data_IF_781544480839
#
_entry.id   IF_781544480839
#
_cell.length_a   1.000
_cell.length_b   1.000
_cell.length_c   1.000
_cell.angle_alpha   90.00
_cell.angle_beta   90.00
_cell.angle_gamma   90.00
#
_symmetry.space_group_name_H-M   'P 1'
#
loop_
_entity.id
_entity.type
_entity.pdbx_description
1 polymer ?
#
# COMPACT_ATOMS: atom_id res chain seq x y z
N UNK A 1 -5.02 6.31 10.15
CA UNK A 1 -5.63 5.32 8.94
C UNK A 1 -5.93 4.10 9.92
N UNK A 2 -6.78 3.66 9.52
CA UNK A 2 -7.52 2.47 10.09
C UNK A 2 -6.46 1.42 9.88
N UNK A 3 -6.19 1.32 8.63
CA UNK A 3 -5.09 -0.05 8.31
C UNK A 3 -3.71 0.15 9.35
N UNK A 4 -3.23 1.42 9.36
CA UNK A 4 -2.11 1.60 10.37
C UNK A 4 -2.00 0.96 11.43
N UNK A 5 -3.53 1.29 12.71
CA UNK A 5 -3.65 1.05 13.22
C UNK A 5 -3.96 -0.67 13.38
N UNK A 6 -4.51 -1.47 12.32
CA UNK A 6 -3.97 -2.49 12.72
C UNK A 6 -2.49 -3.22 12.19
N UNK A 7 -1.81 -2.68 11.95
CA UNK A 7 -0.40 -3.04 11.68
C UNK A 7 0.75 -2.27 12.80
N UNK A 8 0.09 -1.50 13.43
CA UNK A 8 0.80 -1.55 14.74
C UNK A 8 -0.03 -2.48 16.03
N UNK A 9 -0.82 -2.42 15.66
CA UNK A 9 -1.02 -3.42 16.77
C UNK A 9 -1.12 -4.91 16.72
N UNK A 10 -0.77 -5.49 15.62
CA UNK A 10 -0.48 -6.68 15.04
C UNK A 10 1.29 -6.64 15.77
N UNK A 11 1.77 -5.62 15.33
CA UNK A 11 3.47 -5.59 15.28
C UNK A 11 4.30 -4.94 16.43
N UNK A 12 3.38 -4.94 17.22
CA UNK A 12 3.77 -4.47 19.24
C UNK A 12 3.17 -5.87 20.09
N UNK A 13 2.45 -6.50 19.66
CA UNK A 13 2.12 -7.46 20.18
C UNK A 13 2.48 -8.97 19.71
N UNK A 14 3.38 -9.57 20.52
CA UNK A 14 4.29 -10.97 20.54
C UNK A 14 2.93 -12.06 20.39
N UNK A 15 1.98 -11.75 20.81
CA UNK A 15 1.15 -13.07 20.81
C UNK A 15 0.36 -12.91 19.33
N UNK A 16 -0.34 -11.62 19.22
CA UNK A 16 -0.67 -11.06 17.81
C UNK A 16 -0.19 -11.45 16.50
N UNK A 17 1.24 -11.23 16.47
CA UNK A 17 2.15 -11.67 15.52
C UNK A 17 2.13 -13.49 15.23
N UNK A 18 2.92 -13.78 16.74
CA UNK A 18 2.70 -15.27 16.51
C UNK A 18 1.32 -16.19 16.14
N UNK A 19 0.62 -15.39 16.53
CA UNK A 19 -1.07 -16.35 16.25
C UNK A 19 -1.07 -15.52 14.67
N UNK A 20 -0.74 -14.41 14.00
CA UNK A 20 -0.66 -14.41 12.30
C UNK A 20 0.25 -15.60 12.16
N UNK A 21 1.27 -15.75 12.45
CA UNK A 21 2.05 -16.55 12.51
C UNK A 21 2.13 -18.37 12.11
N UNK A 22 1.16 -18.53 13.21
CA UNK A 22 0.31 -19.85 13.02
C UNK A 22 -1.00 -20.11 11.84
N UNK A 23 -1.85 -18.76 11.76
CA UNK A 23 -2.52 -18.93 10.17
C UNK A 23 -1.56 -18.85 9.23
N UNK A 24 -0.68 -18.14 8.92
CA UNK A 24 0.28 -18.72 8.04
C UNK A 24 0.86 -20.08 7.33
N UNK A 25 1.05 -20.45 8.34
CA UNK A 25 1.63 -22.11 9.12
C UNK A 25 0.89 -22.94 8.97
N UNK A 26 -0.58 -22.78 9.37
CA UNK A 26 -1.73 -23.68 8.69
C UNK A 26 -2.50 -23.97 7.35
N UNK A 27 -1.77 -22.91 6.38
CA UNK A 27 -1.97 -22.47 5.06
C UNK A 27 -0.57 -22.98 4.34
N UNK A 28 0.39 -23.28 4.72
CA UNK A 28 1.92 -23.57 4.31
C UNK A 28 2.06 -22.97 3.28
N UNK A 29 2.58 -21.66 3.88
CA UNK A 29 2.59 -20.17 3.00
C UNK A 29 3.44 -19.85 3.62
N UNK A 30 4.47 -18.93 2.98
CA UNK A 30 5.42 -18.08 3.60
C UNK A 30 4.95 -17.13 4.72
N UNK A 31 5.30 -17.18 5.69
CA UNK A 31 4.89 -15.51 6.85
C UNK A 31 5.12 -14.32 6.08
N UNK A 32 4.42 -13.57 5.87
CA UNK A 32 4.84 -12.52 5.50
C UNK A 32 4.55 -11.23 6.36
N UNK A 33 5.70 -10.76 7.47
CA UNK A 33 5.40 -9.94 8.32
C UNK A 33 4.48 -8.33 7.95
N UNK A 34 4.14 -7.88 8.75
CA UNK A 34 3.42 -6.92 8.69
C UNK A 34 4.32 -5.82 8.94
N UNK A 35 4.34 -4.67 7.77
CA UNK A 35 4.82 -3.87 7.58
C UNK A 35 4.36 -2.68 8.05
N UNK A 36 5.51 -1.68 8.83
CA UNK A 36 4.41 -0.12 9.00
C UNK A 36 5.27 0.93 8.20
N UNK A 37 4.31 2.01 7.68
CA UNK A 37 5.08 3.15 6.73
C UNK A 37 5.71 3.67 8.12
N UNK A 38 7.06 4.96 6.98
CA UNK A 38 7.65 5.42 7.58
C UNK A 38 7.57 6.64 7.15
N UNK A 39 7.53 7.87 7.68
CA UNK A 39 7.03 9.36 7.27
C UNK A 39 8.21 9.68 6.28
N UNK A 40 9.65 9.18 6.59
CA UNK A 40 10.83 10.00 5.91
C UNK A 40 10.85 8.87 4.92
N UNK A 41 10.46 7.80 4.16
CA UNK A 41 10.37 7.00 3.36
C UNK A 41 9.29 7.16 2.15
N UNK A 42 9.59 7.76 1.19
CA UNK A 42 8.45 8.17 0.71
C UNK A 42 7.25 7.08 -0.02
N UNK A 43 8.40 5.58 -0.47
CA UNK A 43 7.35 4.23 -1.01
C UNK A 43 6.69 3.34 0.23
N UNK A 44 7.20 4.18 1.44
CA UNK A 44 6.45 3.14 2.77
C UNK A 44 5.11 2.92 3.21
N UNK A 45 4.37 3.65 2.48
CA UNK A 45 2.67 3.87 2.93
C UNK A 45 2.08 2.79 1.53
N UNK A 46 2.74 3.09 0.26
CA UNK A 46 2.75 2.07 -0.70
C UNK A 46 3.11 0.43 -0.01
N UNK A 47 4.10 0.43 0.60
CA UNK A 47 4.61 -0.78 0.78
C UNK A 47 3.58 -1.40 1.71
N UNK A 48 3.06 -0.38 2.83
CA UNK A 48 2.19 -1.31 3.63
C UNK A 48 1.04 -1.69 3.34
N UNK A 49 0.28 -0.72 2.31
CA UNK A 49 -0.96 -1.06 1.39
C UNK A 49 -1.13 -1.73 0.93
N UNK A 50 0.01 -2.14 0.42
CA UNK A 50 0.39 -3.92 -0.85
C UNK A 50 0.78 -5.24 -0.01
N UNK A 51 1.72 -4.91 1.32
CA UNK A 51 1.42 -5.95 1.97
C UNK A 51 -0.02 -6.34 2.52
N UNK A 52 -0.64 -5.58 3.14
CA UNK A 52 -1.94 -5.51 3.63
C UNK A 52 -2.93 -6.24 2.73
N UNK A 53 -2.78 -5.81 1.47
CA UNK A 53 -3.13 -6.44 0.66
C UNK A 53 -3.29 -8.30 0.19
N UNK A 54 -2.09 -8.32 0.22
CA UNK A 54 -1.16 -10.03 0.31
C UNK A 54 -1.51 -10.51 1.32
N UNK A 55 -1.78 -10.32 2.53
CA UNK A 55 -1.86 -10.64 4.00
C UNK A 55 -3.74 -10.45 4.33
N UNK A 56 -4.36 -10.62 2.93
CA UNK A 56 -5.71 -9.95 3.28
C UNK A 56 -6.56 -11.24 3.96
N UNK A 57 -6.36 -12.21 3.73
CA UNK A 57 -7.02 -13.71 4.30
C UNK A 57 -6.70 -13.60 5.66
N UNK A 58 -5.48 -13.61 5.78
CA UNK A 58 -4.96 -14.04 7.39
C UNK A 58 -5.19 -13.12 8.10
N UNK A 59 -5.08 -11.55 7.74
CA UNK A 59 -5.32 -10.71 8.76
C UNK A 59 -6.92 -10.78 9.16
N UNK A 60 -7.80 -10.85 7.96
CA UNK A 60 -9.15 -10.73 8.47
C UNK A 60 -9.58 -12.18 9.23
N UNK A 61 -8.49 -13.91 9.31
CA UNK A 61 -8.98 -14.69 9.64
C UNK A 61 -8.64 -13.82 11.89
N UNK A 62 -7.40 -13.31 11.25
CA UNK A 62 -6.81 -12.86 12.77
C UNK A 62 -7.68 -11.81 13.45
N UNK A 63 -8.13 -11.11 12.63
CA UNK A 63 -9.55 -10.24 13.49
C UNK A 63 -10.65 -10.64 13.71
N UNK A 64 -11.16 -11.71 13.09
CA UNK A 64 -12.02 -13.04 13.53
C UNK A 64 -11.64 -13.97 14.84
N UNK A 65 -10.72 -13.77 14.63
CA UNK A 65 -10.09 -14.83 16.36
C UNK A 65 -9.95 -14.02 17.13
N UNK A 66 -9.83 -12.91 17.23
CA UNK A 66 -9.12 -11.80 18.16
C UNK A 66 -10.24 -10.56 17.95
N UNK A 67 -11.70 -10.74 17.88
CA UNK A 67 -12.34 -9.65 17.78
C UNK A 67 -12.23 -8.55 19.05
N UNK A 68 -12.17 -9.02 20.03
CA UNK A 68 -12.06 -8.18 21.04
C UNK A 68 -11.31 -7.46 21.12
N UNK A 69 -9.86 -7.54 20.05
CA UNK A 69 -8.60 -6.97 20.04
C UNK A 69 -9.16 -5.92 18.63
N UNK A 70 -10.06 -6.05 18.04
CA UNK A 70 -10.20 -5.55 16.65
C UNK A 70 -11.30 -4.87 16.39
N UNK A 71 -12.19 -4.65 17.64
CA UNK A 71 -13.43 -3.98 18.24
C UNK A 71 -14.00 -2.94 17.04
N UNK A 72 -12.60 -2.01 16.38
CA UNK A 72 -13.06 -0.68 15.63
C UNK A 72 -11.94 -1.32 14.51
N UNK A 73 -11.86 -2.51 14.13
CA UNK A 73 -10.93 -2.58 12.71
C UNK A 73 -11.31 -3.80 12.30
N UNK A 74 -12.46 -3.07 11.29
CA UNK A 74 -13.38 -4.09 10.58
C UNK A 74 -12.96 -3.31 8.99
N UNK A 75 -12.40 -4.39 7.95
CA UNK A 75 -12.58 -4.12 6.93
C UNK A 75 -13.56 -4.53 5.73
N UNK A 76 -14.18 -3.77 5.36
CA UNK A 76 -15.44 -4.34 4.40
C UNK A 76 -14.68 -4.52 2.68
N UNK A 77 -15.60 -4.65 2.16
CA UNK A 77 -15.17 -4.84 0.29
C UNK A 77 -14.86 -3.79 -0.09
N UNK A 78 -15.48 -2.90 0.39
CA UNK A 78 -15.32 -1.44 -0.21
C UNK A 78 -13.95 -0.91 0.31
N UNK A 79 -14.10 -0.97 1.84
CA UNK A 79 -12.18 -0.58 1.98
C UNK A 79 -10.93 -1.60 1.27
N UNK A 80 -11.41 -2.48 0.74
CA UNK A 80 -10.54 -3.48 0.37
C UNK A 80 -10.21 -3.27 -1.09
N UNK A 81 -11.27 -2.61 -1.89
CA UNK A 81 -11.50 -2.00 -3.38
C UNK A 81 -10.38 -0.56 -3.20
N UNK A 82 -11.03 -0.19 -2.45
CA UNK A 82 -10.05 1.44 -1.77
C UNK A 82 -8.61 1.10 -1.91
N UNK A 83 -8.25 0.20 -0.93
CA UNK A 83 -6.97 -0.06 -0.91
C UNK A 83 -6.38 -0.37 -2.40
N UNK A 84 -6.86 -1.33 -3.33
CA UNK A 84 -6.07 -2.11 -4.23
C UNK A 84 -6.16 -0.61 -5.13
N UNK A 85 -7.28 0.24 -5.39
CA UNK A 85 -7.26 1.27 -6.20
C UNK A 85 -6.25 2.13 -6.21
N UNK A 86 -5.41 2.61 -4.46
CA UNK A 86 -4.66 3.35 -4.03
C UNK A 86 -3.18 2.23 -4.90
N UNK A 87 -3.27 1.35 -4.02
CA UNK A 87 -1.82 0.61 -4.92
C UNK A 87 -2.07 0.52 -6.88
N UNK A 88 -2.75 0.73 -6.99
CA UNK A 88 -3.01 0.94 -8.51
C UNK A 88 -2.34 2.26 -8.68
N UNK A 89 -2.93 3.32 -8.44
CA UNK A 89 -2.65 4.40 -8.32
C UNK A 89 -1.12 4.64 -7.99
N UNK A 90 -0.60 4.38 -6.75
CA UNK A 90 0.74 4.39 -6.24
C UNK A 90 2.13 3.41 -6.97
N UNK A 91 1.63 2.46 -7.40
CA UNK A 91 2.48 1.38 -8.19
C UNK A 91 3.37 1.58 -9.18
N UNK A 92 2.83 2.59 -9.90
CA UNK A 92 3.95 2.98 -10.98
C UNK A 92 4.92 3.88 -10.64
N UNK A 93 4.67 5.37 -9.29
CA UNK A 93 5.82 5.50 -8.75
C UNK A 93 6.73 5.00 -7.89
N UNK A 94 6.63 3.78 -7.44
CA UNK A 94 7.24 2.88 -6.99
C UNK A 94 8.65 2.16 -7.71
N UNK A 95 7.48 1.79 -8.89
CA UNK A 95 8.27 1.50 -9.83
C UNK A 95 9.53 2.13 -10.53
N UNK A 96 8.96 3.56 -10.36
CA UNK A 96 9.63 4.68 -11.40
C UNK A 96 10.78 4.73 -10.04
N UNK A 97 10.42 4.54 -8.96
CA UNK A 97 11.93 4.82 -8.33
C UNK A 97 12.77 3.76 -8.26
N UNK A 98 12.47 2.80 -8.40
CA UNK A 98 13.21 1.44 -7.79
C UNK A 98 13.79 1.53 -9.24
N UNK A 99 13.73 1.32 -10.76
CA UNK A 99 14.43 1.75 -12.20
C UNK A 99 15.13 2.64 -11.69
N UNK A 100 14.74 4.38 -11.65
CA UNK A 100 15.74 5.39 -11.26
C UNK A 100 16.84 5.39 -9.73
N UNK A 101 16.21 4.45 -8.88
CA UNK A 101 17.46 4.31 -8.15
C UNK A 101 18.36 3.44 -8.09
N UNK A 102 17.90 2.40 -9.04
CA UNK A 102 19.06 1.24 -9.61
C UNK A 102 19.92 1.62 -10.68
N UNK A 103 19.45 2.66 -11.40
CA UNK A 103 20.12 3.53 -12.59
C UNK A 103 21.71 3.98 -11.75
N UNK A 104 22.52 3.62 -12.13
CA UNK A 104 24.03 4.02 -12.20
C UNK A 104 24.15 5.62 -12.87
N UNK A 105 23.76 5.73 -14.11
CA UNK A 105 23.51 6.52 -14.68
C UNK A 105 22.15 7.30 -15.05
N UNK A 106 21.10 7.55 -14.78
CA UNK A 106 20.00 8.52 -14.90
C UNK A 106 20.27 9.53 -15.78
N UNK A 107 20.33 9.17 -17.35
CA UNK A 107 20.19 10.44 -18.00
C UNK A 107 18.95 11.11 -17.83
N UNK A 108 18.90 12.34 -17.66
CA UNK A 108 18.26 13.75 -17.94
C UNK A 108 16.77 13.56 -18.39
N UNK A 109 16.77 12.45 -19.80
CA UNK A 109 16.03 11.95 -20.75
C UNK A 109 15.20 10.93 -20.05
N UNK A 110 16.05 9.83 -19.37
CA UNK A 110 15.36 9.07 -18.43
C UNK A 110 14.42 9.15 -17.02
N UNK A 111 14.83 10.64 -16.48
CA UNK A 111 13.85 11.14 -15.89
C UNK A 111 12.87 11.48 -16.22
N UNK A 112 12.56 12.49 -17.22
CA UNK A 112 11.78 13.45 -18.28
C UNK A 112 11.10 12.13 -19.07
N UNK A 113 11.30 10.95 -18.93
CA UNK A 113 10.61 9.80 -19.66
C UNK A 113 9.48 9.11 -18.85
N UNK A 114 10.45 8.98 -17.41
CA UNK A 114 9.06 8.55 -16.25
C UNK A 114 8.36 9.35 -15.65
N UNK A 115 8.61 10.51 -15.84
CA UNK A 115 8.09 11.84 -15.04
C UNK A 115 6.42 11.88 -16.28
N UNK A 116 7.21 11.76 -17.41
CA UNK A 116 5.74 11.85 -18.23
C UNK A 116 4.78 10.77 -18.30
N UNK A 117 5.48 9.30 -18.35
CA UNK A 117 5.00 8.00 -18.00
C UNK A 117 3.71 7.86 -17.29
N UNK A 118 4.04 8.55 -15.94
CA UNK A 118 3.62 8.77 -14.57
C UNK A 118 2.41 9.80 -14.51
N UNK A 119 2.71 11.26 -15.27
CA UNK A 119 1.58 12.12 -15.82
C UNK A 119 0.39 11.37 -16.26
N UNK A 120 1.20 10.86 -17.33
CA UNK A 120 0.02 10.41 -18.29
C UNK A 120 -0.99 8.66 -17.77
N UNK A 121 -0.22 8.31 -16.77
CA UNK A 121 -1.42 7.59 -15.73
C UNK A 121 -1.90 8.09 -14.72
N UNK A 122 -1.62 9.38 -14.12
CA UNK A 122 -2.35 9.97 -13.70
C UNK A 122 -4.08 10.58 -13.94
N UNK A 123 -3.44 11.04 -15.11
CA UNK A 123 -4.43 11.73 -16.08
C UNK A 123 -5.86 10.88 -16.99
N UNK A 124 -4.98 9.37 -16.78
CA UNK A 124 -5.76 8.45 -17.29
C UNK A 124 -7.07 7.77 -15.93
N UNK A 125 -6.06 7.71 -15.08
CA UNK A 125 -7.14 7.33 -13.45
C UNK A 125 -7.74 8.31 -13.05
N UNK A 126 -7.69 9.41 -13.29
CA UNK A 126 -8.81 11.05 -13.20
C UNK A 126 -10.09 10.77 -13.95
N UNK A 127 -9.68 10.39 -15.13
CA UNK A 127 -11.13 10.06 -16.49
C UNK A 127 -11.11 8.71 -16.09
N UNK A 128 -11.35 8.07 -15.68
CA UNK A 128 -11.90 6.52 -14.94
C UNK A 128 -12.38 6.22 -14.18
N UNK A 129 -11.91 6.96 -13.15
CA UNK A 129 -12.43 6.68 -11.61
C UNK A 129 -12.95 7.85 -10.46
N UNK A 130 -14.34 8.07 -10.77
CA UNK A 130 -15.33 9.44 -10.48
C UNK A 130 -14.90 9.51 -8.67
N UNK A 131 -14.83 8.78 -8.32
CA UNK A 131 -14.41 8.63 -6.73
C UNK A 131 -13.43 8.73 -6.34
N UNK A 132 -12.42 8.78 -6.87
CA UNK A 132 -10.78 8.80 -6.02
C UNK A 132 -10.11 9.80 -7.07
N UNK A 133 -10.41 10.35 -7.96
CA UNK A 133 -9.58 11.19 -8.86
C UNK A 133 -9.04 12.13 -7.83
N UNK A 134 -9.81 12.40 -6.74
CA UNK A 134 -8.86 13.50 -5.65
C UNK A 134 -7.44 13.08 -5.61
N UNK A 135 -6.94 11.71 -5.32
CA UNK A 135 -5.55 11.53 -5.01
C UNK A 135 -4.95 11.88 -6.25
N UNK A 136 -5.54 11.14 -7.56
CA UNK A 136 -4.43 11.23 -8.95
C UNK A 136 -4.24 13.10 -8.88
N UNK A 137 -5.43 13.49 -8.71
CA UNK A 137 -5.62 15.27 -8.85
C UNK A 137 -4.96 15.85 -8.14
N UNK A 138 -4.40 15.48 -6.70
CA UNK A 138 -3.80 16.26 -6.04
C UNK A 138 -2.17 15.86 -6.24
N UNK A 139 -1.89 14.67 -6.62
CA UNK A 139 -0.48 14.48 -7.21
C UNK A 139 -0.20 15.26 -8.38
N UNK A 140 -1.12 15.37 -9.44
CA UNK A 140 -0.97 15.95 -10.63
C UNK A 140 -0.52 17.78 -9.78
N UNK A 141 -1.43 17.79 -9.44
CA UNK A 141 -1.38 19.47 -9.27
C UNK A 141 0.05 20.07 -8.46
N UNK A 142 0.47 18.81 -7.53
CA UNK A 142 1.98 18.87 -7.30
C UNK A 142 3.04 18.29 -8.11
N UNK A 143 2.39 17.63 -9.06
CA UNK A 143 3.68 17.66 -9.83
C UNK A 143 3.69 19.05 -10.59
N UNK A 144 2.53 19.05 -11.10
CA UNK A 144 2.53 20.80 -11.18
C UNK A 144 3.34 22.33 -11.07
N UNK A 145 3.70 21.88 -9.52
CA UNK A 145 4.10 23.29 -9.29
C UNK A 145 5.49 22.97 -9.41
N UNK A 146 6.62 22.07 -9.78
CA UNK A 146 7.64 21.22 -10.00
C UNK A 146 8.25 21.60 -11.84
#
# INVERSE_FOLDING_TARGET
>A
MRLRKFMIKVRNSNKLLEDLQRIFESQSIEFLSPQLDISTRWNSTFLMINKMIQIKVQANMLITQHSNEFTNIHFDDNDWKNLNKLVSVLSPFYSATLTLSSSIYSIIGDLCLTFWTLIQHLQYEILVNQIQYLLADSILQKLNEY
#
